data_IF_185281187754
#
_entry.id   IF_185281187754
#
_cell.length_a   1.000
_cell.length_b   1.000
_cell.length_c   1.000
_cell.angle_alpha   90.00
_cell.angle_beta   90.00
_cell.angle_gamma   90.00
#
_symmetry.space_group_name_H-M   'P 1'
#
loop_
_entity.id
_entity.type
_entity.pdbx_description
1 polymer ?
#
# COMPACT_ATOMS: atom_id res chain seq x y z
N UNK A 1 14.27 6.43 1.40
CA UNK A 1 15.23 6.03 2.73
C UNK A 1 15.23 5.06 3.28
N UNK A 2 13.92 5.21 4.50
CA UNK A 2 13.60 4.89 5.91
C UNK A 2 12.92 3.57 5.03
N UNK A 3 11.87 3.08 3.99
CA UNK A 3 11.39 1.92 3.67
C UNK A 3 12.62 1.10 3.27
N UNK A 4 13.20 1.03 2.66
CA UNK A 4 14.73 0.60 2.78
C UNK A 4 16.03 0.05 3.83
N UNK A 5 15.55 0.78 4.79
CA UNK A 5 15.81 0.57 6.18
C UNK A 5 15.17 -0.06 6.69
N UNK A 6 13.86 0.04 6.87
CA UNK A 6 13.19 -1.13 7.60
C UNK A 6 12.98 -3.04 7.11
N UNK A 7 13.13 -2.87 5.62
CA UNK A 7 13.64 -3.77 5.15
C UNK A 7 14.54 -4.53 5.68
N UNK A 8 15.80 -3.72 5.48
CA UNK A 8 17.02 -4.49 6.33
C UNK A 8 17.10 -4.90 7.53
N UNK A 9 16.38 -3.95 8.65
CA UNK A 9 15.80 -4.19 9.91
C UNK A 9 14.97 -5.49 10.13
N UNK A 10 14.02 -6.02 8.99
CA UNK A 10 13.27 -7.25 9.42
C UNK A 10 13.98 -8.27 8.65
N UNK A 11 15.29 -8.34 7.50
CA UNK A 11 15.90 -9.34 8.08
C UNK A 11 16.69 -9.50 6.29
N UNK A 12 16.14 -8.79 5.41
CA UNK A 12 16.51 -8.53 4.25
C UNK A 12 17.77 -8.27 4.12
N UNK A 13 18.54 -9.05 3.38
CA UNK A 13 20.32 -9.12 3.40
C UNK A 13 20.55 -7.94 2.43
N UNK A 14 20.16 -7.40 0.78
CA UNK A 14 20.08 -6.48 0.66
C UNK A 14 18.55 -5.30 0.23
N UNK A 15 19.20 -4.33 0.19
CA UNK A 15 17.94 -3.61 -0.09
C UNK A 15 17.96 -2.16 -0.91
N UNK A 16 17.90 -1.92 -2.21
CA UNK A 16 18.54 -0.90 -2.59
C UNK A 16 16.88 0.07 -2.75
N UNK A 17 17.62 1.26 -3.47
CA UNK A 17 16.45 2.31 -3.71
C UNK A 17 16.63 2.02 -5.49
N UNK A 18 15.72 2.57 -6.20
CA UNK A 18 15.58 1.93 -7.54
C UNK A 18 14.55 3.30 -8.53
N UNK A 19 15.20 4.32 -9.07
CA UNK A 19 15.09 5.49 -9.71
C UNK A 19 13.99 4.98 -10.64
N UNK A 20 12.55 5.70 -10.67
CA UNK A 20 11.69 5.53 -11.52
C UNK A 20 11.13 6.32 -12.57
N UNK A 21 12.35 7.84 -12.52
CA UNK A 21 11.84 8.77 -12.84
C UNK A 21 11.00 9.67 -12.45
N UNK A 22 10.07 9.72 -11.25
CA UNK A 22 8.92 9.86 -10.39
C UNK A 22 9.75 10.03 -8.72
N UNK A 23 8.50 9.06 -7.60
CA UNK A 23 9.00 8.98 -6.39
C UNK A 23 9.89 6.99 -6.67
N UNK A 24 11.18 7.43 -6.38
CA UNK A 24 11.92 5.96 -6.22
C UNK A 24 11.40 5.00 -5.99
N UNK A 25 11.43 3.84 -6.21
CA UNK A 25 10.58 2.57 -5.31
C UNK A 25 11.99 2.24 -4.51
N UNK A 26 11.77 0.79 -3.76
CA UNK A 26 12.76 -0.18 -2.94
C UNK A 26 12.66 -0.94 -3.41
N UNK A 27 14.10 -2.09 -3.68
CA UNK A 27 13.43 -3.37 -3.94
C UNK A 27 14.36 -3.91 -2.66
N UNK A 28 14.00 -4.85 -2.83
CA UNK A 28 14.84 -6.17 -1.57
C UNK A 28 14.38 -7.23 -1.93
N UNK A 29 15.95 -8.35 -1.14
CA UNK A 29 16.13 -9.44 -1.40
C UNK A 29 16.51 -10.65 0.25
N UNK A 30 15.00 -11.62 0.48
CA UNK A 30 16.03 -12.58 1.50
C UNK A 30 16.09 -13.79 1.21
N UNK A 31 17.33 -14.28 1.23
CA UNK A 31 17.29 -15.54 1.19
C UNK A 31 17.00 -16.16 2.15
N UNK A 32 16.42 -17.30 2.17
CA UNK A 32 15.80 -18.59 3.66
C UNK A 32 16.91 -20.09 3.14
N UNK A 33 17.19 -19.80 1.96
CA UNK A 33 17.95 -20.90 1.30
C UNK A 33 16.70 -21.80 0.63
N UNK A 34 15.89 -21.69 1.49
CA UNK A 34 14.04 -22.11 0.46
C UNK A 34 13.93 -22.34 -0.98
N UNK A 35 13.54 -23.36 -1.13
CA UNK A 35 13.36 -23.58 -2.63
C UNK A 35 11.83 -22.70 -3.71
N UNK A 36 11.45 -22.37 -2.69
CA UNK A 36 10.31 -21.65 -3.23
C UNK A 36 10.59 -19.72 -3.07
N UNK A 37 10.39 -18.74 -3.98
CA UNK A 37 10.29 -17.52 -3.55
C UNK A 37 9.65 -17.00 -3.48
N UNK A 38 8.49 -16.05 -2.98
CA UNK A 38 7.74 -15.41 -2.92
C UNK A 38 7.66 -13.52 -2.56
N UNK A 39 6.97 -12.95 -3.64
CA UNK A 39 6.99 -11.19 -3.92
C UNK A 39 6.24 -11.06 -2.91
N UNK A 40 6.23 -9.76 -2.48
CA UNK A 40 5.90 -8.92 -1.58
C UNK A 40 5.55 -7.45 -2.30
N UNK A 41 4.69 -7.22 -2.05
CA UNK A 41 4.16 -6.05 -2.64
C UNK A 41 4.11 -4.87 -1.59
N UNK A 42 4.45 -3.74 -1.62
CA UNK A 42 4.48 -2.58 -0.46
C UNK A 42 4.42 -1.40 -1.60
N UNK A 43 3.44 -0.64 -0.65
CA UNK A 43 3.16 1.39 -0.93
C UNK A 43 3.32 2.00 0.02
N UNK A 44 4.51 2.97 -0.04
CA UNK A 44 4.32 3.97 1.81
C UNK A 44 3.96 5.35 1.09
N UNK A 45 3.56 5.73 0.34
CA UNK A 45 2.98 6.45 -0.11
C UNK A 45 1.37 6.82 0.88
N UNK A 46 0.81 7.65 0.55
CA UNK A 46 -0.74 8.05 1.17
C UNK A 46 -1.54 8.70 0.40
N UNK A 47 -2.66 8.54 0.55
CA UNK A 47 -4.16 9.32 -0.55
C UNK A 47 -3.89 11.11 0.21
N UNK A 48 -4.02 11.49 -0.62
CA UNK A 48 -4.71 13.14 -0.41
C UNK A 48 -5.50 13.23 0.88
N UNK A 49 -5.52 14.08 1.49
CA UNK A 49 -5.99 14.35 2.82
C UNK A 49 -6.83 15.69 2.81
N UNK A 50 -7.93 16.58 3.44
CA UNK A 50 -8.09 17.72 3.83
C UNK A 50 -7.35 17.62 5.49
N UNK A 51 -6.62 18.30 6.11
CA UNK A 51 -6.54 18.24 7.82
C UNK A 51 -8.50 18.68 8.17
N UNK A 52 -8.75 19.28 7.56
CA UNK A 52 -9.62 19.75 8.12
C UNK A 52 -10.89 18.41 8.60
N UNK A 53 -10.96 17.77 7.85
CA UNK A 53 -11.86 16.83 8.61
C UNK A 53 -11.21 15.49 9.21
N UNK A 54 -10.57 15.95 9.63
CA UNK A 54 -9.27 15.02 10.78
C UNK A 54 -9.78 15.82 12.56
N UNK A 55 -9.74 15.06 13.34
CA UNK A 55 -9.81 15.13 14.55
C UNK A 55 -8.74 15.18 15.41
N UNK A 56 -7.75 15.14 14.40
CA UNK A 56 -6.29 15.68 14.98
C UNK A 56 -5.08 15.12 13.89
N UNK A 57 -4.13 15.53 13.82
CA UNK A 57 -3.01 16.11 12.63
C UNK A 57 -3.16 14.32 11.81
N UNK A 58 -3.35 14.61 10.57
CA UNK A 58 -3.51 12.76 9.97
C UNK A 58 -1.82 12.03 9.73
N UNK A 59 -0.88 12.82 9.76
CA UNK A 59 0.41 11.94 9.92
C UNK A 59 1.40 11.84 11.56
N UNK A 60 0.27 12.39 12.76
CA UNK A 60 0.95 12.12 13.02
C UNK A 60 1.01 10.82 14.03
N UNK A 61 -0.27 9.65 13.80
CA UNK A 61 -0.31 8.67 14.26
C UNK A 61 -0.78 8.44 15.22
N UNK A 62 -1.11 9.02 15.87
CA UNK A 62 -1.98 9.04 17.68
C UNK A 62 -2.82 7.88 18.08
N UNK A 63 -2.54 7.02 19.01
CA UNK A 63 -3.01 6.37 19.67
C UNK A 63 -4.11 6.73 20.75
N UNK A 64 -5.51 6.69 20.45
CA UNK A 64 -6.67 6.49 21.12
C UNK A 64 -7.37 5.45 21.74
N UNK A 65 -7.83 5.81 23.25
CA UNK A 65 -8.87 5.06 23.47
C UNK A 65 -10.16 5.19 22.72
N UNK A 66 -10.99 4.29 22.42
CA UNK A 66 -11.95 4.45 22.14
C UNK A 66 -13.25 3.24 22.90
N UNK A 67 -13.99 3.59 23.85
CA UNK A 67 -15.13 3.45 24.55
C UNK A 67 -16.04 1.95 23.76
N UNK A 68 -15.56 0.64 24.16
CA UNK A 68 -15.67 -0.37 23.07
C UNK A 68 -15.22 -0.97 21.61
N UNK A 69 -14.43 0.15 21.89
CA UNK A 69 -13.33 -0.15 20.63
C UNK A 69 -11.85 -0.45 20.59
N UNK A 70 -11.46 -0.47 22.06
CA UNK A 70 -10.08 -0.62 22.91
C UNK A 70 -9.35 0.37 22.23
N UNK A 71 -7.97 0.12 22.41
CA UNK A 71 -6.77 1.50 21.67
C UNK A 71 -6.98 1.42 19.99
N UNK A 72 -6.85 2.38 19.79
CA UNK A 72 -6.37 2.16 18.23
C UNK A 72 -5.45 3.34 17.57
N UNK A 73 -4.73 3.12 16.19
CA UNK A 73 -3.98 4.12 15.95
C UNK A 73 -4.80 4.63 14.96
N UNK A 74 -4.91 6.07 15.31
CA UNK A 74 -5.85 6.98 13.91
C UNK A 74 -4.25 7.86 13.09
N UNK A 75 -4.60 7.25 12.23
CA UNK A 75 -3.57 8.42 11.16
C UNK A 75 -3.69 7.65 9.16
N UNK A 76 -3.34 8.96 8.89
CA UNK A 76 -3.77 8.39 7.02
C UNK A 76 -2.43 7.21 6.65
N UNK A 77 -3.20 6.37 6.04
CA UNK A 77 -2.18 5.74 5.96
C UNK A 77 -2.02 4.57 6.91
N UNK A 78 -2.45 4.55 8.22
CA UNK A 78 -2.85 3.46 9.53
C UNK A 78 -2.93 2.10 8.74
N UNK A 79 -4.26 2.21 7.89
CA UNK A 79 -5.16 1.06 7.40
C UNK A 79 -4.49 0.43 6.11
N UNK A 80 -4.29 1.62 5.28
CA UNK A 80 -4.08 1.24 4.11
C UNK A 80 -2.96 2.12 3.86
N UNK A 81 -1.73 1.57 3.85
CA UNK A 81 -0.70 0.75 4.44
C UNK A 81 0.12 -0.05 5.29
N UNK A 82 0.33 1.55 5.56
CA UNK A 82 1.38 0.93 6.64
C UNK A 82 1.27 0.26 8.26
N UNK A 83 -0.29 -0.04 8.53
CA UNK A 83 -0.54 -0.54 9.60
C UNK A 83 -0.21 -2.08 9.12
N UNK A 84 -1.20 -2.66 7.79
CA UNK A 84 -0.38 -4.28 7.52
C UNK A 84 1.01 -4.71 7.24
N UNK A 85 1.56 -3.70 6.54
CA UNK A 85 2.93 -3.98 5.76
C UNK A 85 3.75 -3.93 7.62
N UNK A 86 3.58 -3.14 8.47
CA UNK A 86 4.57 -3.28 9.66
C UNK A 86 4.22 -4.37 10.34
N UNK A 87 3.14 -4.71 10.67
CA UNK A 87 2.87 -6.65 10.83
C UNK A 87 3.42 -7.29 9.96
N UNK A 88 3.80 -7.45 8.98
CA UNK A 88 4.17 -8.40 7.96
C UNK A 88 5.91 -8.10 8.23
N UNK A 89 6.23 -6.89 9.03
CA UNK A 89 7.83 -6.76 8.37
C UNK A 89 7.99 -7.31 10.13
N UNK A 90 7.23 -6.70 10.88
CA UNK A 90 7.12 -7.26 12.28
C UNK A 90 7.16 -9.24 12.74
N UNK A 91 6.46 -9.45 11.83
CA UNK A 91 6.58 -11.02 11.73
C UNK A 91 7.81 -11.83 11.38
N UNK A 92 8.38 -10.90 9.90
CA UNK A 92 9.41 -11.12 10.08
C UNK A 92 11.06 -11.64 11.41
N UNK A 93 10.71 -9.90 11.85
CA UNK A 93 11.71 -9.81 12.95
C UNK A 93 11.39 -10.75 13.79
N UNK A 94 10.07 -11.36 13.85
CA UNK A 94 9.90 -12.69 15.36
C UNK A 94 10.73 -13.37 14.73
N UNK A 95 10.65 -14.33 13.42
CA UNK A 95 11.12 -15.39 12.75
C UNK A 95 12.42 -15.33 12.92
N UNK A 96 13.66 -13.92 12.47
CA UNK A 96 14.74 -13.66 12.80
C UNK A 96 14.96 -13.77 14.42
N UNK A 97 14.45 -13.33 15.27
CA UNK A 97 14.72 -13.17 16.74
C UNK A 97 14.42 -14.78 17.49
N UNK A 98 13.73 -15.63 16.85
CA UNK A 98 13.32 -16.84 17.42
C UNK A 98 14.20 -17.82 16.60
N UNK A 99 15.45 -17.75 15.55
CA UNK A 99 16.12 -18.01 14.95
C UNK A 99 15.67 -19.15 13.83
N UNK A 100 14.29 -19.02 14.05
CA UNK A 100 13.44 -19.84 12.81
C UNK A 100 13.55 -19.26 11.56
N UNK A 101 14.21 -20.10 10.25
CA UNK A 101 14.07 -20.13 8.76
C UNK A 101 12.38 -19.93 8.63
N UNK A 102 12.77 -18.90 8.09
CA UNK A 102 11.56 -18.97 6.62
C UNK A 102 11.48 -20.05 5.83
N UNK A 103 10.04 -20.15 5.76
CA UNK A 103 9.93 -21.54 4.61
C UNK A 103 9.93 -20.75 3.04
N UNK A 104 10.25 -19.49 2.56
CA UNK A 104 10.20 -19.03 1.42
C UNK A 104 11.44 -18.38 1.46
N UNK A 105 11.87 -17.97 0.47
CA UNK A 105 12.96 -16.67 -0.26
C UNK A 105 11.83 -15.26 -0.64
N UNK A 106 11.90 -14.32 -0.22
CA UNK A 106 11.22 -12.77 -0.01
C UNK A 106 11.89 -11.90 -1.31
N UNK A 107 11.30 -11.51 -2.01
CA UNK A 107 11.56 -10.10 -3.00
C UNK A 107 10.66 -9.03 -2.63
N UNK A 108 10.75 -8.01 -2.01
CA UNK A 108 10.02 -7.25 -1.79
C UNK A 108 10.25 -6.03 -2.71
N UNK A 109 9.25 -5.60 -3.58
CA UNK A 109 8.87 -4.24 -4.29
C UNK A 109 7.91 -3.17 -3.61
N UNK A 110 8.51 -2.30 -3.38
CA UNK A 110 7.56 -0.92 -2.62
C UNK A 110 7.70 0.33 -3.62
N UNK A 111 6.45 0.59 -4.06
CA UNK A 111 6.11 1.92 -4.11
C UNK A 111 5.51 3.43 -4.17
N UNK A 112 5.60 4.31 -4.00
CA UNK A 112 5.65 5.47 -3.60
C UNK A 112 4.30 6.21 -4.12
N UNK A 113 3.75 5.62 -5.42
CA UNK A 113 2.50 6.67 -6.20
C UNK A 113 1.63 5.33 -6.60
N UNK A 114 1.10 4.87 -5.43
CA UNK A 114 0.13 3.94 -5.51
C UNK A 114 -1.34 4.70 -5.42
N UNK A 115 -0.88 5.67 -4.06
CA UNK A 115 -2.35 6.25 -4.41
C UNK A 115 -2.73 7.37 -4.98
N UNK A 116 -1.53 7.43 -6.38
CA UNK A 116 -2.14 8.37 -7.91
C UNK A 116 -1.74 7.85 -9.09
N UNK A 117 -1.85 6.38 -9.09
CA UNK A 117 -2.22 5.18 -10.34
C UNK A 117 -0.77 5.03 -10.28
N UNK A 118 -0.08 4.53 -9.77
CA UNK A 118 1.32 4.04 -9.86
C UNK A 118 2.17 4.33 -11.46
N UNK A 119 2.35 5.65 -11.35
CA UNK A 119 3.05 6.01 -12.84
C UNK A 119 4.01 5.52 -13.39
N UNK A 120 4.97 5.67 -12.59
CA UNK A 120 6.32 5.15 -12.32
C UNK A 120 6.79 3.78 -12.33
N UNK A 121 5.69 3.14 -11.82
CA UNK A 121 5.84 1.45 -11.13
C UNK A 121 6.49 0.62 -12.50
N UNK A 122 5.98 0.48 -13.80
CA UNK A 122 6.20 0.04 -14.65
C UNK A 122 8.15 0.50 -15.28
N UNK A 123 8.36 1.16 -14.79
CA UNK A 123 9.87 1.45 -14.79
C UNK A 123 10.72 1.16 -13.79
N UNK A 124 10.22 0.24 -12.48
CA UNK A 124 11.29 -0.22 -11.32
C UNK A 124 10.81 -1.47 -11.75
N UNK A 125 9.60 -2.00 -12.61
CA UNK A 125 9.01 -3.30 -12.69
C UNK A 125 10.06 -3.62 -14.04
N UNK A 126 10.87 -2.69 -14.53
CA UNK A 126 11.57 -2.87 -15.95
C UNK A 126 13.12 -3.09 -15.81
N UNK A 127 13.47 -2.61 -14.09
CA UNK A 127 14.68 -3.02 -13.84
C UNK A 127 15.15 -4.32 -14.22
N UNK A 128 16.03 -5.16 -15.07
CA UNK A 128 16.57 -6.27 -15.12
C UNK A 128 16.60 -7.05 -13.52
N UNK A 129 17.68 -6.42 -12.55
CA UNK A 129 17.50 -7.48 -11.84
C UNK A 129 16.42 -7.65 -10.91
N UNK A 130 15.19 -6.72 -10.66
CA UNK A 130 13.94 -6.15 -10.14
C UNK A 130 12.60 -7.62 -11.17
N UNK A 131 13.28 -7.39 -12.32
CA UNK A 131 11.85 -8.16 -13.09
C UNK A 131 12.88 -9.25 -13.44
N UNK A 132 14.20 -9.36 -12.74
CA UNK A 132 14.49 -11.42 -12.91
C UNK A 132 14.33 -11.83 -11.85
N UNK A 133 14.39 -10.81 -10.53
CA UNK A 133 13.74 -11.66 -9.01
C UNK A 133 12.80 -12.08 -9.07
N UNK A 134 11.50 -11.28 -9.89
CA UNK A 134 10.06 -11.16 -9.89
C UNK A 134 9.51 -12.34 -10.12
N UNK A 135 10.34 -12.54 -11.66
CA UNK A 135 9.95 -14.14 -12.42
C UNK A 135 9.88 -15.01 -11.76
N UNK A 136 11.22 -15.33 -10.91
CA UNK A 136 11.50 -16.43 -9.96
C UNK A 136 10.27 -16.34 -8.80
N UNK A 137 9.48 -15.47 -8.76
CA UNK A 137 9.05 -15.88 -7.36
C UNK A 137 7.20 -16.52 -7.77
N UNK A 138 6.37 -17.37 -6.96
CA UNK A 138 5.68 -18.08 -7.58
C UNK A 138 4.21 -17.38 -7.53
N UNK A 139 4.22 -16.21 -6.57
CA UNK A 139 3.03 -15.34 -6.95
C UNK A 139 3.42 -14.36 -5.74
N UNK A 140 3.37 -13.33 -5.78
CA UNK A 140 2.70 -11.88 -5.37
C UNK A 140 1.67 -11.82 -3.93
N UNK A 141 2.54 -11.21 -2.30
CA UNK A 141 1.47 -11.75 -1.34
C UNK A 141 1.82 -9.39 -0.96
N UNK A 142 0.39 -9.32 -1.09
CA UNK A 142 0.38 -7.55 -0.46
C UNK A 142 -0.66 -7.73 0.88
N UNK A 143 0.23 -7.37 1.95
CA UNK A 143 -0.46 -7.12 2.82
C UNK A 143 -1.57 -6.11 2.91
N UNK A 144 -2.46 -6.23 2.87
CA UNK A 144 -3.73 -5.15 2.59
C UNK A 144 -4.69 -4.78 3.86
N UNK A 145 -5.26 -4.13 3.58
CA UNK A 145 -6.57 -3.44 4.86
C UNK A 145 -7.36 -4.61 5.20
N UNK A 146 -7.84 -4.87 5.98
CA UNK A 146 -9.26 -5.96 6.60
C UNK A 146 -8.87 -6.16 7.99
N UNK A 147 -8.61 -5.40 9.04
CA UNK A 147 -8.56 -5.41 10.34
C UNK A 147 -10.06 -5.71 10.33
N UNK A 148 -10.94 -6.97 11.09
CA UNK A 148 -12.51 -6.89 11.08
C UNK A 148 -12.30 -6.57 12.86
N UNK A 149 -13.24 -6.41 13.81
CA UNK A 149 -13.77 -6.16 15.32
C UNK A 149 -13.30 -7.19 15.60
N UNK A 150 -13.95 -8.56 15.15
CA UNK A 150 -13.76 -9.53 15.82
C UNK A 150 -12.31 -10.74 15.37
N UNK A 151 -11.63 -9.86 15.18
CA UNK A 151 -10.67 -10.11 14.94
C UNK A 151 -9.95 -11.15 13.56
N UNK A 152 -11.39 -11.42 12.86
CA UNK A 152 -10.69 -12.25 11.97
C UNK A 152 -9.83 -11.90 10.72
N UNK A 153 -9.42 -12.92 9.85
CA UNK A 153 -8.13 -12.32 8.70
C UNK A 153 -8.99 -13.15 7.26
N UNK A 154 -8.88 -12.41 6.56
CA UNK A 154 -9.06 -13.10 5.25
C UNK A 154 -7.87 -12.88 4.51
N UNK A 155 -8.06 -13.85 3.21
CA UNK A 155 -6.98 -13.83 2.59
C UNK A 155 -7.51 -14.22 1.56
N UNK A 156 -7.21 -13.10 0.15
CA UNK A 156 -8.16 -12.98 -0.75
C UNK A 156 -7.08 -13.27 -1.94
N UNK A 157 -7.58 -14.52 -2.66
CA UNK A 157 -6.52 -15.30 -3.98
C UNK A 157 -6.28 -14.51 -5.22
N UNK A 158 -7.09 -13.20 -5.12
CA UNK A 158 -6.59 -12.41 -6.26
C UNK A 158 -7.24 -11.16 -6.44
N UNK A 159 -7.21 -10.04 -7.03
CA UNK A 159 -8.06 -8.83 -7.48
C UNK A 159 -8.35 -8.86 -8.94
N UNK A 160 -9.66 -7.91 -8.86
CA UNK A 160 -10.10 -7.43 -10.14
C UNK A 160 -9.10 -6.32 -10.67
N UNK A 161 -8.96 -6.67 -11.95
CA UNK A 161 -8.80 -5.84 -12.94
C UNK A 161 -9.88 -4.32 -12.71
N UNK A 162 -9.02 -3.07 -12.91
CA UNK A 162 -9.67 -1.79 -12.78
C UNK A 162 -9.59 -1.03 -13.82
N UNK A 163 -10.46 -0.52 -14.62
CA UNK A 163 -10.57 0.48 -15.76
C UNK A 163 -10.96 1.48 -15.05
N UNK A 164 -10.38 2.49 -14.91
CA UNK A 164 -11.06 4.24 -14.96
C UNK A 164 -11.37 4.98 -15.97
N UNK A 165 -12.40 5.68 -15.98
CA UNK A 165 -12.93 6.05 -17.40
C UNK A 165 -14.05 7.20 -16.89
N UNK A 166 -13.19 8.56 -17.18
CA UNK A 166 -13.90 9.96 -17.25
C UNK A 166 -14.74 10.34 -18.26
N UNK A 167 -15.95 10.14 -18.00
CA UNK A 167 -17.00 10.97 -18.61
C UNK A 167 -17.63 12.40 -17.70
N UNK A 168 -17.05 13.45 -18.59
CA UNK A 168 -17.35 14.76 -18.65
C UNK A 168 -18.90 15.04 -19.46
N UNK A 169 -19.31 15.33 -18.34
CA UNK A 169 -21.11 16.19 -18.61
C UNK A 169 -21.17 17.18 -17.90
N UNK A 170 -21.02 18.54 -18.76
CA UNK A 170 -21.61 19.83 -18.45
C UNK A 170 -22.97 20.79 -19.08
N UNK A 171 -23.66 20.97 -17.79
CA UNK A 171 -24.26 22.06 -17.95
C UNK A 171 -24.07 23.61 -18.37
N UNK A 172 -22.78 23.95 -18.25
CA UNK A 172 -22.22 24.88 -18.39
C UNK A 172 -22.95 25.91 -19.56
N UNK A 173 -23.01 25.32 -20.83
CA UNK A 173 -23.06 26.55 -21.75
C UNK A 173 -24.72 26.38 -21.42
N UNK A 174 -25.89 26.09 -20.16
CA UNK A 174 -27.37 26.28 -19.81
C UNK A 174 -26.85 26.76 -18.79
N UNK A 175 -26.16 27.45 -18.00
CA UNK A 175 -26.15 27.62 -16.92
C UNK A 175 -26.82 27.19 -15.75
N UNK A 176 -26.48 25.36 -16.08
CA UNK A 176 -26.61 24.74 -15.15
C UNK A 176 -25.64 23.91 -14.45
N UNK A 177 -25.79 23.09 -13.69
CA UNK A 177 -25.26 21.63 -12.86
C UNK A 177 -24.71 22.30 -12.16
N UNK A 178 -23.52 21.57 -10.50
CA UNK A 178 -22.91 22.04 -9.76
C UNK A 178 -21.74 23.09 -9.72
N UNK A 179 -21.49 23.76 -8.97
CA UNK A 179 -20.29 24.80 -8.87
C UNK A 179 -19.21 24.33 -8.14
N UNK A 180 -19.22 23.08 -7.59
CA UNK A 180 -18.06 22.30 -7.75
C UNK A 180 -18.13 20.54 -8.24
N UNK A 181 -16.93 20.00 -8.09
CA UNK A 181 -17.10 19.32 -8.26
C UNK A 181 -18.02 17.96 -7.53
N UNK A 182 -18.93 16.93 -8.26
CA UNK A 182 -19.68 15.92 -7.25
C UNK A 182 -19.25 14.61 -7.14
N UNK A 183 -18.97 13.90 -6.24
CA UNK A 183 -18.74 12.53 -6.45
C UNK A 183 -19.71 11.69 -7.09
N UNK A 184 -19.23 10.64 -8.09
CA UNK A 184 -20.28 9.47 -8.29
C UNK A 184 -21.48 9.13 -7.78
N UNK A 185 -21.37 8.87 -6.43
CA UNK A 185 -22.32 8.46 -5.42
C UNK A 185 -23.29 9.74 -5.72
N UNK A 186 -23.34 10.74 -6.01
CA UNK A 186 -24.14 12.06 -6.07
C UNK A 186 -24.85 11.89 -6.94
N UNK A 187 -24.79 10.99 -8.02
CA UNK A 187 -25.53 11.33 -9.60
C UNK A 187 -26.98 11.37 -9.28
N UNK A 188 -27.66 11.22 -8.26
CA UNK A 188 -29.68 11.44 -8.39
C UNK A 188 -29.67 12.91 -7.32
N UNK A 189 -28.65 13.72 -7.63
CA UNK A 189 -28.81 15.00 -7.49
C UNK A 189 -29.81 15.93 -8.30
N UNK A 190 -30.46 16.69 -7.75
CA UNK A 190 -31.42 17.32 -8.96
C UNK A 190 -30.08 18.66 -9.90
N UNK A 191 -28.88 18.92 -9.55
CA UNK A 191 -28.03 19.62 -10.17
C UNK A 191 -26.95 19.20 -11.15
N UNK A 192 -27.20 17.41 -10.35
CA UNK A 192 -26.31 17.29 -11.68
C UNK A 192 -26.62 17.29 -13.27
N UNK A 193 -25.31 17.43 -13.97
CA UNK A 193 -25.58 17.77 -15.64
C UNK A 193 -26.01 16.49 -15.92
#
# INVERSE_FOLDING_TARGET
EYMRQLALDAGFQQARIVETGGIPGVFATLDAGAKTTLAIYFMYDVKHYDPAEWSSPPLEGRIVDRPGEGTMLVGRGAVNQKGPEMAFLTALRAFKQAGVKLPVNLVLVAEGEEEIGSTNFSTMLADPEVSAALRKSVGVLMPSTGQSRDGSVSLDLGAKGVVEVQLVSSGEKWGKGPAKDVHASLMARVDSP
#
